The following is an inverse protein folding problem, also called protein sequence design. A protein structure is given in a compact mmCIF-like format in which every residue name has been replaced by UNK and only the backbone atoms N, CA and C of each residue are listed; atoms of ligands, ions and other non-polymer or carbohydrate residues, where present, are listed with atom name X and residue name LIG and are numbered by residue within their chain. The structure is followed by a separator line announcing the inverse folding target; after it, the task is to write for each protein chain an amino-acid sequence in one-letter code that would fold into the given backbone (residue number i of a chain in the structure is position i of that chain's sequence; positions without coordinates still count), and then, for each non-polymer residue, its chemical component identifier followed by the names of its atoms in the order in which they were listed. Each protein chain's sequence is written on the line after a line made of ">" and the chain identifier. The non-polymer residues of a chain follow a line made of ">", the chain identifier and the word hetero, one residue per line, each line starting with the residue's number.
data_IF_573862569266
#
_entry.id   IF_573862569266
#
_cell.length_a   1.000
_cell.length_b   1.000
_cell.length_c   1.000
_cell.angle_alpha   90.00
_cell.angle_beta   90.00
_cell.angle_gamma   90.00
#
_symmetry.space_group_name_H-M   'P 1'
#
loop_
_entity.id
_entity.type
_entity.pdbx_description
1 polymer ?
#
# COMPACT_ATOMS: atom_id res chain seq x y z
N UNK A 1 1.96 -4.31 18.08
CA UNK A 1 0.33 -3.52 17.34
C UNK A 1 0.32 -4.33 16.08
N UNK A 2 -0.94 -5.17 15.98
CA UNK A 2 -1.39 -6.10 14.89
C UNK A 2 -1.33 -5.16 13.21
N UNK A 3 -1.03 -6.26 12.14
CA UNK A 3 -0.91 -5.31 10.59
C UNK A 3 -2.31 -4.09 10.53
N UNK A 4 -3.86 -5.04 11.28
CA UNK A 4 -4.90 -4.45 11.11
C UNK A 4 -5.00 -3.20 11.76
N UNK A 5 -4.41 -2.55 12.70
CA UNK A 5 -4.46 -1.73 13.33
C UNK A 5 -3.02 -0.54 13.08
N UNK A 6 -2.32 -0.47 12.60
CA UNK A 6 -1.75 0.17 11.54
C UNK A 6 -2.39 0.74 10.52
N UNK A 7 -2.94 -0.26 9.68
CA UNK A 7 -3.77 -0.15 8.72
C UNK A 7 -5.06 1.20 8.45
N UNK A 8 -5.70 0.46 9.95
CA UNK A 8 -6.59 1.86 9.90
C UNK A 8 -5.76 3.24 10.36
N UNK A 9 -5.16 3.14 11.33
CA UNK A 9 -4.38 4.31 11.45
C UNK A 9 -3.68 5.06 10.54
N UNK A 10 -3.52 4.59 9.47
CA UNK A 10 -2.78 5.32 8.49
C UNK A 10 -4.13 5.84 7.13
N UNK A 11 -5.07 5.42 7.51
CA UNK A 11 -6.20 5.90 7.33
C UNK A 11 -7.21 6.71 8.31
N UNK A 12 -7.23 7.03 9.06
CA UNK A 12 -7.97 7.91 9.98
C UNK A 12 -6.42 9.11 10.26
N UNK A 13 -5.65 8.86 10.01
CA UNK A 13 -4.40 9.56 10.93
C UNK A 13 -3.43 10.14 10.01
N UNK A 14 -3.95 10.52 8.71
CA UNK A 14 -2.08 10.20 7.75
C UNK A 14 -1.18 11.15 7.56
N UNK A 15 -1.32 12.87 8.92
CA UNK A 15 -0.31 13.12 8.95
C UNK A 15 0.36 13.27 10.23
N UNK A 16 0.13 11.92 11.09
CA UNK A 16 0.19 11.83 12.29
C UNK A 16 1.92 10.70 12.36
N UNK A 17 2.47 10.65 13.47
CA UNK A 17 3.67 9.95 13.40
C UNK A 17 3.17 8.52 13.65
N UNK A 18 3.86 7.77 12.85
CA UNK A 18 3.45 6.03 12.89
C UNK A 18 3.70 5.78 14.68
N UNK A 19 3.04 5.11 15.30
CA UNK A 19 2.93 5.28 16.76
C UNK A 19 3.82 3.45 16.68
N UNK A 20 4.76 3.52 17.73
CA UNK A 20 5.72 2.29 18.25
C UNK A 20 4.23 0.86 18.08
N UNK A 21 4.78 -0.14 17.72
CA UNK A 21 6.32 -0.49 17.53
C UNK A 21 6.84 -0.13 15.91
N UNK A 22 5.82 0.46 15.16
CA UNK A 22 5.90 0.80 13.98
C UNK A 22 6.91 1.68 13.33
N UNK A 23 7.59 1.62 12.20
CA UNK A 23 8.32 3.01 11.82
C UNK A 23 8.18 2.77 10.67
N UNK A 24 7.99 4.16 9.91
CA UNK A 24 7.76 4.68 8.63
C UNK A 24 9.58 4.47 8.16
N UNK A 25 9.74 4.38 6.81
CA UNK A 25 10.74 4.52 6.54
C UNK A 25 10.97 4.91 4.51
N UNK A 26 11.39 5.69 4.13
CA UNK A 26 11.84 6.03 2.77
C UNK A 26 13.01 5.75 2.51
N UNK A 27 12.84 4.87 2.00
CA UNK A 27 14.04 4.38 1.13
C UNK A 27 14.25 5.27 -0.19
N UNK A 28 15.81 6.01 0.00
CA UNK A 28 15.72 7.00 -1.12
C UNK A 28 16.21 6.33 -2.34
N UNK A 29 16.90 4.76 -2.22
CA UNK A 29 18.02 4.56 -3.70
C UNK A 29 16.37 3.73 -4.20
N UNK A 30 15.53 3.45 -3.88
CA UNK A 30 14.18 2.63 -4.53
C UNK A 30 13.23 3.96 -5.04
N UNK A 31 13.45 4.87 -3.84
CA UNK A 31 12.14 6.11 -4.20
C UNK A 31 11.11 5.79 -2.99
N UNK A 32 10.97 4.51 -2.08
CA UNK A 32 9.45 3.74 -1.68
C UNK A 32 9.49 3.89 -0.23
N UNK A 33 8.29 3.61 0.07
CA UNK A 33 7.76 4.24 1.35
C UNK A 33 7.34 2.33 1.67
N UNK A 34 8.18 2.22 3.31
CA UNK A 34 7.72 1.07 3.78
C UNK A 34 7.85 1.42 5.55
N UNK A 35 6.71 0.31 6.15
CA UNK A 35 6.34 0.31 7.11
C UNK A 35 7.35 -0.96 7.92
N UNK A 36 7.98 -0.75 9.01
CA UNK A 36 9.21 -1.68 9.73
C UNK A 36 8.52 -2.12 11.06
N UNK A 37 7.61 -3.36 11.76
CA UNK A 37 8.02 -3.48 13.11
C UNK A 37 9.19 -3.65 13.44
N UNK A 38 9.49 -3.12 14.59
CA UNK A 38 10.86 -2.85 15.57
C UNK A 38 11.25 -3.94 15.80
N UNK A 39 10.20 -4.90 16.39
CA UNK A 39 10.69 -6.26 17.27
C UNK A 39 10.84 -7.22 16.26
N UNK A 40 10.16 -7.57 15.42
CA UNK A 40 10.30 -9.08 14.37
C UNK A 40 10.91 -8.54 13.19
N UNK A 41 11.35 -7.14 12.20
CA UNK A 41 11.42 -6.75 11.41
C UNK A 41 11.09 -6.73 10.41
N UNK A 42 9.71 -6.88 10.67
CA UNK A 42 8.10 -7.57 9.45
C UNK A 42 8.13 -6.00 8.46
N UNK A 43 7.92 -6.12 7.37
CA UNK A 43 8.27 -5.24 6.35
C UNK A 43 6.51 -4.77 5.35
N UNK A 44 6.11 -3.43 5.02
CA UNK A 44 4.86 -3.78 4.61
C UNK A 44 5.10 -2.38 3.63
N UNK A 45 5.25 -2.54 2.44
CA UNK A 45 5.59 -1.52 1.08
C UNK A 45 4.03 -0.76 0.90
N UNK A 46 4.59 0.23 0.55
CA UNK A 46 3.31 1.59 0.79
C UNK A 46 3.51 1.70 -1.13
N UNK A 47 2.66 1.40 -2.35
CA UNK A 47 2.75 1.13 -3.29
C UNK A 47 1.47 2.05 -3.72
N UNK A 48 0.75 2.81 -2.91
CA UNK A 48 -0.54 3.77 -3.07
C UNK A 48 0.51 5.31 -3.79
N UNK A 49 0.17 5.72 -4.94
CA UNK A 49 0.35 6.83 -5.69
C UNK A 49 0.79 7.97 -5.27
N UNK A 50 0.36 8.40 -3.88
CA UNK A 50 0.40 9.75 -3.16
C UNK A 50 0.48 9.20 -1.95
N UNK A 51 1.89 9.68 -1.00
CA UNK A 51 2.52 8.45 0.15
C UNK A 51 2.65 10.23 0.93
N UNK A 52 2.11 10.30 2.10
CA UNK A 52 2.26 11.32 3.45
C UNK A 52 3.73 10.43 3.82
N UNK A 53 5.10 10.96 3.82
CA UNK A 53 6.02 10.71 4.42
C UNK A 53 6.67 11.66 5.56
N UNK A 54 5.92 12.59 5.94
CA UNK A 54 5.99 13.29 7.43
C UNK A 54 5.35 14.84 6.90
N UNK A 55 4.30 15.47 8.09
CA UNK A 55 4.63 17.11 7.97
C UNK A 55 3.34 17.87 6.72
N UNK A 56 3.04 17.05 6.09
CA UNK A 56 2.32 17.25 4.75
C UNK A 56 3.13 17.12 3.81
N UNK A 57 4.20 16.75 3.52
CA UNK A 57 4.85 16.09 2.70
C UNK A 57 4.77 14.87 2.10
N UNK A 58 4.46 14.87 0.82
CA UNK A 58 3.91 13.95 0.30
C UNK A 58 4.80 13.19 -1.01
N UNK A 59 5.24 12.13 -0.89
CA UNK A 59 5.82 11.71 -2.07
C UNK A 59 4.80 10.89 -3.45
N UNK A 60 5.26 11.57 -4.53
CA UNK A 60 4.40 10.70 -5.70
C UNK A 60 5.14 9.86 -6.08
N UNK A 61 4.59 8.38 -5.74
CA UNK A 61 4.87 6.89 -6.16
C UNK A 61 4.18 6.12 -7.12
N UNK A 62 3.93 7.60 -8.67
CA UNK A 62 3.03 7.25 -9.41
C UNK A 62 3.41 5.58 -10.17
N UNK A 63 5.09 5.80 -10.64
CA UNK A 63 5.89 4.69 -11.46
C UNK A 63 5.86 3.52 -11.02
N UNK A 64 5.71 3.45 -9.20
CA UNK A 64 5.54 2.03 -8.40
C UNK A 64 3.99 1.89 -8.52
N UNK A 65 2.89 2.66 -8.50
CA UNK A 65 2.10 1.98 -8.53
C UNK A 65 1.16 1.45 -9.62
N UNK A 66 1.88 1.61 -10.63
CA UNK A 66 1.38 1.31 -12.56
C UNK A 66 1.42 -0.15 -12.15
N UNK A 67 1.74 -1.06 -11.47
CA UNK A 67 1.73 -2.69 -11.45
C UNK A 67 0.48 -2.51 -10.97
N UNK A 68 -0.34 -1.66 -10.65
CA UNK A 68 -1.98 -1.27 -10.05
C UNK A 68 -3.07 -1.42 -11.17
N UNK A 69 -2.41 -0.26 -11.89
CA UNK A 69 -3.40 -0.55 -13.31
C UNK A 69 -3.60 -1.14 -14.56
N UNK A 70 -5.08 -1.73 -14.31
CA UNK A 70 -5.99 -2.25 -15.20
C UNK A 70 -6.34 -2.10 -15.90
N UNK A 71 -6.71 -2.31 -17.48
CA UNK A 71 -8.09 -1.95 -17.71
C UNK A 71 -9.47 -2.03 -17.02
N UNK A 72 -9.84 -3.52 -16.41
CA UNK A 72 -10.49 -3.89 -15.81
C UNK A 72 -10.46 -3.01 -14.28
N UNK A 73 -9.67 -2.47 -13.86
CA UNK A 73 -9.74 -1.70 -12.45
C UNK A 73 -10.67 -0.15 -12.58
N UNK A 74 -10.49 0.84 -13.86
CA UNK A 74 -11.13 2.23 -14.07
C UNK A 74 -12.63 1.68 -13.55
N UNK A 75 -13.64 0.61 -14.26
CA UNK A 75 -14.85 0.40 -14.49
C UNK A 75 -14.63 -0.46 -12.47
N UNK A 76 -13.95 -1.33 -12.03
CA UNK A 76 -13.85 -1.45 -10.46
C UNK A 76 -13.92 0.04 -9.66
N UNK A 77 -12.79 0.99 -9.96
CA UNK A 77 -12.60 2.63 -9.58
C UNK A 77 -13.93 3.31 -9.75
N UNK A 78 -14.23 3.10 -10.71
CA UNK A 78 -15.67 4.09 -11.01
C UNK A 78 -16.88 4.04 -10.16
N UNK A 79 -17.24 2.44 -10.09
CA UNK A 79 -18.17 1.46 -9.40
C UNK A 79 -18.03 2.03 -7.75
N UNK A 80 -16.91 1.65 -7.31
CA UNK A 80 -16.17 2.12 -5.75
C UNK A 80 -16.23 3.47 -5.55
N UNK A 81 -15.70 4.27 -5.99
CA UNK A 81 -16.17 6.08 -5.82
C UNK A 81 -17.14 6.16 -5.75
N UNK A 82 -18.00 5.62 -6.20
CA UNK A 82 -19.77 6.46 -6.45
C UNK A 82 -20.14 5.69 -5.20
N UNK A 83 -18.98 4.80 -4.55
CA UNK A 83 -20.21 3.96 -3.10
C UNK A 83 -19.43 4.52 -2.26
N UNK A 84 -18.47 5.19 -1.56
CA UNK A 84 -18.19 5.96 -0.49
C UNK A 84 -16.99 6.70 -0.71
N UNK A 85 -17.02 7.82 -0.02
CA UNK A 85 -16.14 9.17 0.16
C UNK A 85 -15.00 8.77 0.74
N UNK A 86 -14.20 7.88 0.94
CA UNK A 86 -13.30 7.72 1.76
C UNK A 86 -12.07 6.71 0.34
N UNK A 87 -10.76 7.42 0.64
CA UNK A 87 -9.45 6.76 0.14
C UNK A 87 -9.21 5.57 0.76
N UNK A 88 -10.15 4.62 0.08
CA UNK A 88 -9.62 2.89 0.40
C UNK A 88 -8.71 2.67 0.72
N UNK A 89 -7.65 1.98 1.40
CA UNK A 89 -6.34 1.31 1.51
C UNK A 89 -6.50 0.07 1.50
N UNK A 90 -5.84 -1.28 0.79
CA UNK A 90 -6.05 -2.55 1.25
C UNK A 90 -4.70 -3.05 1.29
N UNK A 91 -4.37 -3.95 1.74
CA UNK A 91 -3.28 -4.61 2.24
C UNK A 91 -3.09 -5.82 1.42
N UNK A 92 -2.48 -6.52 0.41
CA UNK A 92 -2.14 -7.46 0.09
C UNK A 92 -0.78 -8.34 0.38
N UNK A 93 -1.18 -9.71 0.21
CA UNK A 93 0.11 -10.45 0.66
C UNK A 93 0.41 -11.32 -1.16
N UNK A 94 1.63 -10.76 -1.37
CA UNK A 94 2.09 -11.65 -2.42
C UNK A 94 3.14 -12.60 -2.18
N UNK A 95 2.57 -13.98 -2.82
CA UNK A 95 3.73 -15.39 -2.56
C UNK A 95 3.76 -15.95 -4.50
N UNK A 96 3.44 -14.45 -5.24
CA UNK A 96 3.55 -15.61 -6.97
C UNK A 96 4.79 -16.23 -7.47
N UNK A 97 5.86 -15.41 -7.01
CA UNK A 97 7.21 -14.55 -8.39
C UNK A 97 8.19 -15.20 -7.30
N UNK A 98 8.22 -15.04 -5.99
CA UNK A 98 9.40 -15.39 -5.23
C UNK A 98 9.23 -15.86 -3.71
N UNK A 99 10.18 -16.52 -3.03
CA UNK A 99 10.25 -17.28 -2.38
C UNK A 99 9.89 -16.89 -0.59
N UNK A 100 9.81 -15.40 -0.88
CA UNK A 100 9.10 -14.26 -0.08
C UNK A 100 7.68 -13.93 0.41
N UNK A 101 7.24 -13.59 1.41
CA UNK A 101 5.92 -13.06 1.28
C UNK A 101 6.43 -11.28 1.61
N UNK A 102 5.78 -11.17 0.32
CA UNK A 102 5.83 -8.79 0.46
C UNK A 102 4.35 -8.64 0.62
N UNK A 103 3.90 -7.99 1.93
CA UNK A 103 2.89 -7.19 2.15
C UNK A 103 2.90 -5.83 1.54
N UNK A 104 2.00 -5.21 0.74
CA UNK A 104 1.95 -4.24 -0.04
C UNK A 104 0.21 -3.92 0.64
N UNK A 105 0.45 -2.18 0.76
CA UNK A 105 -0.49 -1.16 0.64
C UNK A 105 -1.13 -0.61 -0.67
N UNK A 106 -2.19 -0.45 -1.00
CA UNK A 106 -2.29 0.10 -2.51
C UNK A 106 -3.81 0.21 -2.33
N UNK A 107 -4.03 1.16 -3.28
CA UNK A 107 -5.58 2.05 -2.87
C UNK A 107 -6.51 1.36 -3.75
N UNK A 108 -6.29 0.22 -4.92
CA UNK A 108 -7.25 -0.60 -5.66
C UNK A 108 -7.52 -1.93 -5.00
N UNK A 109 -8.62 -2.28 -5.38
CA UNK A 109 -9.31 -3.56 -5.02
C UNK A 109 -8.49 -4.84 -5.28
N UNK A 110 -7.64 -4.24 -6.57
CA UNK A 110 -7.27 -4.69 -7.14
C UNK A 110 -5.48 -5.01 -7.64
N UNK A 111 -4.90 -5.67 -7.25
CA UNK A 111 -3.16 -6.17 -7.50
C UNK A 111 -2.33 -6.96 -8.47
N UNK A 112 -1.49 -6.46 -9.09
CA UNK A 112 -0.83 -7.64 -10.38
C UNK A 112 0.56 -7.92 -9.10
N UNK A 113 0.98 -8.84 -9.36
CA UNK A 113 2.31 -8.82 -9.23
C UNK A 113 3.34 -8.08 -10.00
N UNK A 114 4.75 -7.31 -9.65
CA UNK A 114 5.16 -6.66 -10.05
C UNK A 114 6.62 -7.00 -11.33
N UNK A 115 6.69 -8.87 -10.30
CA UNK A 115 7.40 -9.64 -10.92
C UNK A 115 6.94 -10.22 -12.39
N UNK A 116 5.69 -10.96 -12.26
CA UNK A 116 5.01 -11.76 -13.24
C UNK A 116 3.70 -11.54 -13.44
N UNK A 117 3.06 -9.84 -13.65
CA UNK A 117 1.81 -9.13 -13.54
C UNK A 117 0.80 -10.40 -13.63
N UNK A 118 0.37 -11.55 -12.55
CA UNK A 118 -0.47 -12.43 -12.25
C UNK A 118 -1.13 -11.60 -11.19
N UNK A 119 -2.64 -11.68 -11.13
CA UNK A 119 -3.39 -11.05 -10.18
C UNK A 119 -3.62 -11.50 -8.94
N UNK A 120 -3.09 -11.15 -7.79
CA UNK A 120 -2.37 -11.31 -6.18
C UNK A 120 -3.81 -11.19 -5.50
N UNK A 121 -4.86 -10.50 -5.86
CA UNK A 121 -5.94 -10.42 -5.30
C UNK A 121 -6.69 -9.29 -5.96
N UNK A 122 -8.05 -9.86 -5.53
CA UNK A 122 -8.70 -9.12 -6.31
C UNK A 122 -10.14 -9.06 -5.05
N UNK A 123 -10.32 -8.18 -4.14
CA UNK A 123 -11.90 -7.68 -3.44
C UNK A 123 -12.52 -7.85 -4.28
N UNK A 124 -13.95 -8.16 -3.79
CA UNK A 124 -15.35 -8.15 -4.52
C UNK A 124 -15.88 -6.63 -4.18
#
# INVERSE_FOLDING_TARGET
>A
MDISVLLNFLQDNPDTLIPSPWKQIFDVETGLVYYKHSENGFLIYDFRPLVNIRRGIFLDNSLNSASIDCADTRQMITNFQNSYGLSKVYLFRITCCADITIHCIVDQPVFKCMLCHCIVGKLP
#
